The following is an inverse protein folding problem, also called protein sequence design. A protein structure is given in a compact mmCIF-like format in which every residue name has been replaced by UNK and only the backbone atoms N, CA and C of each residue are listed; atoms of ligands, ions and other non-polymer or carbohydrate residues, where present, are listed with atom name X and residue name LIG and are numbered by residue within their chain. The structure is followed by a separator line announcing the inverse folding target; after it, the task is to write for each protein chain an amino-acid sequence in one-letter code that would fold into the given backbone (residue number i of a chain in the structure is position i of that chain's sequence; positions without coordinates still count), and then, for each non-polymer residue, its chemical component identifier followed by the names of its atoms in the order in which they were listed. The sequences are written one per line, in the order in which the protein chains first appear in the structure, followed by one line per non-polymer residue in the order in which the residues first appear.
data_IF_143590377475
#
_entry.id   IF_143590377475
#
_cell.length_a   1.000
_cell.length_b   1.000
_cell.length_c   1.000
_cell.angle_alpha   90.00
_cell.angle_beta   90.00
_cell.angle_gamma   90.00
#
_symmetry.space_group_name_H-M   'P 1'
#
loop_
_entity.id
_entity.type
_entity.pdbx_description
1 polymer ?
#
# COMPACT_ATOMS: atom_id res chain seq x y z
N UNK A 1 20.49 5.47 -26.81
CA UNK A 1 18.74 5.98 -26.52
C UNK A 1 18.32 8.07 -26.15
N UNK A 2 19.15 8.31 -25.57
CA UNK A 2 19.15 9.98 -25.35
C UNK A 2 19.14 11.24 -26.36
N UNK A 3 20.72 10.54 -27.40
CA UNK A 3 20.82 11.02 -28.41
C UNK A 3 19.21 10.94 -29.77
N UNK A 4 18.89 9.75 -29.54
CA UNK A 4 17.29 9.47 -30.09
C UNK A 4 16.43 10.45 -29.94
N UNK A 5 16.15 10.31 -28.37
CA UNK A 5 15.37 11.19 -27.69
C UNK A 5 15.55 13.01 -28.08
N UNK A 6 16.57 13.04 -28.01
CA UNK A 6 16.72 14.52 -28.36
C UNK A 6 16.56 14.99 -29.64
N UNK A 7 16.59 14.04 -30.54
CA UNK A 7 16.34 14.07 -31.92
C UNK A 7 15.18 14.26 -32.07
N UNK A 8 14.02 13.67 -31.48
CA UNK A 8 12.95 13.69 -31.79
C UNK A 8 12.56 12.52 -32.19
N UNK A 9 13.15 11.59 -32.01
CA UNK A 9 12.88 10.20 -32.42
C UNK A 9 11.46 9.48 -31.42
N UNK A 10 10.35 9.19 -31.78
CA UNK A 10 9.75 8.33 -30.80
C UNK A 10 9.41 7.04 -31.16
N UNK A 11 10.18 5.80 -30.81
CA UNK A 11 9.61 4.56 -30.50
C UNK A 11 10.30 3.93 -29.48
N UNK A 12 10.48 2.59 -29.54
CA UNK A 12 10.26 1.41 -28.69
C UNK A 12 11.58 1.70 -28.02
N UNK A 13 12.90 2.62 -28.54
CA UNK A 13 14.25 2.58 -28.22
C UNK A 13 14.63 4.13 -27.34
N UNK A 14 13.17 5.13 -27.49
CA UNK A 14 13.07 6.28 -27.21
C UNK A 14 12.03 6.53 -25.88
N UNK A 15 10.83 5.43 -26.00
CA UNK A 15 9.85 5.33 -24.98
C UNK A 15 10.24 4.53 -23.62
N UNK A 16 10.12 5.16 -22.27
CA UNK A 16 10.17 4.02 -21.09
C UNK A 16 9.44 2.78 -21.14
N UNK A 17 10.44 1.72 -20.66
CA UNK A 17 10.18 0.40 -20.41
C UNK A 17 9.03 0.51 -19.38
N UNK A 18 8.08 -0.41 -19.43
CA UNK A 18 6.88 -0.90 -18.45
C UNK A 18 7.23 -0.71 -16.95
N UNK A 19 8.76 -1.55 -16.92
CA UNK A 19 9.52 -1.52 -15.47
C UNK A 19 9.46 -0.41 -15.20
N UNK A 20 10.07 1.00 -15.70
CA UNK A 20 10.40 2.08 -15.61
C UNK A 20 9.54 2.41 -15.21
N UNK A 21 8.79 3.28 -15.68
CA UNK A 21 7.52 3.64 -15.50
C UNK A 21 6.88 3.02 -13.98
N UNK A 22 6.92 1.81 -13.79
CA UNK A 22 6.20 0.92 -12.94
C UNK A 22 6.60 1.52 -11.56
N UNK A 23 8.37 1.04 -11.96
CA UNK A 23 9.06 1.61 -10.48
C UNK A 23 9.28 3.01 -10.12
N UNK A 24 8.97 4.03 -11.22
CA UNK A 24 9.02 5.55 -11.11
C UNK A 24 7.56 5.84 -10.14
N UNK A 25 6.25 5.15 -10.32
CA UNK A 25 5.09 5.53 -9.87
C UNK A 25 5.39 4.93 -8.12
N UNK A 26 5.85 3.26 -8.36
CA UNK A 26 6.30 2.80 -7.00
C UNK A 26 7.15 3.76 -5.94
N UNK A 27 7.62 4.11 -6.84
CA UNK A 27 8.66 4.76 -5.93
C UNK A 27 8.44 6.24 -5.26
N UNK A 28 7.25 6.83 -5.66
CA UNK A 28 6.75 8.36 -5.30
C UNK A 28 5.76 7.91 -4.81
N UNK A 29 4.50 6.49 -5.08
CA UNK A 29 4.23 6.18 -3.65
C UNK A 29 4.54 5.53 -2.76
N UNK A 30 6.02 5.11 -2.49
CA UNK A 30 6.45 4.71 -1.37
C UNK A 30 6.79 5.55 -0.75
N UNK A 31 7.35 6.95 -1.26
CA UNK A 31 8.00 7.94 -0.76
C UNK A 31 6.50 8.68 -0.06
N UNK A 32 5.53 8.11 -0.31
CA UNK A 32 4.22 9.18 -0.38
C UNK A 32 3.90 10.55 -0.71
N UNK A 33 4.47 10.58 -2.18
CA UNK A 33 4.84 11.67 -2.83
C UNK A 33 3.76 11.72 -3.96
N UNK A 34 2.39 12.37 -4.29
CA UNK A 34 1.53 12.27 -4.72
C UNK A 34 2.16 13.04 -6.21
N UNK A 35 2.03 12.40 -7.44
CA UNK A 35 2.64 12.94 -8.65
C UNK A 35 1.88 14.07 -9.22
N UNK A 36 1.44 14.46 -8.72
CA UNK A 36 -0.06 15.81 -9.33
C UNK A 36 -0.13 15.22 -10.60
N UNK A 37 -0.50 16.45 -11.47
CA UNK A 37 -1.09 16.59 -12.52
C UNK A 37 -0.59 15.41 -13.52
N UNK A 38 0.93 15.05 -13.45
CA UNK A 38 1.26 13.53 -14.40
C UNK A 38 0.66 12.25 -14.22
N UNK A 39 -0.33 12.10 -12.89
CA UNK A 39 -0.54 11.08 -12.93
C UNK A 39 -2.12 10.99 -14.29
N UNK A 40 -2.61 12.09 -14.23
CA UNK A 40 -3.34 12.07 -15.65
C UNK A 40 -3.42 11.82 -17.14
N UNK A 41 -1.67 11.98 -17.48
CA UNK A 41 -0.98 11.43 -18.50
C UNK A 41 -0.26 10.57 -18.69
N UNK A 42 -0.62 9.12 -17.25
CA UNK A 42 0.04 8.07 -17.52
C UNK A 42 -1.17 7.87 -17.94
N UNK A 43 -2.37 7.16 -18.18
CA UNK A 43 -3.42 6.03 -18.56
C UNK A 43 -3.24 6.79 -20.54
N UNK A 44 -3.02 7.63 -21.08
CA UNK A 44 -2.79 8.20 -22.27
C UNK A 44 -1.14 7.03 -22.85
N UNK A 45 -0.43 7.57 -21.86
CA UNK A 45 0.94 7.24 -22.51
C UNK A 45 0.86 5.61 -22.43
N UNK A 46 0.76 4.79 -21.33
CA UNK A 46 0.39 3.48 -21.50
C UNK A 46 -0.31 2.67 -22.51
N UNK A 47 -1.37 3.62 -22.65
CA UNK A 47 -1.57 3.19 -24.12
C UNK A 47 -1.15 3.74 -25.32
N UNK A 48 -0.82 4.47 -25.71
CA UNK A 48 0.34 5.03 -26.88
C UNK A 48 1.44 3.60 -26.65
N UNK A 49 1.77 3.33 -25.78
CA UNK A 49 3.05 1.93 -25.72
C UNK A 49 2.75 0.86 -25.90
N UNK A 50 1.74 -0.06 -25.59
CA UNK A 50 0.92 -0.79 -25.83
C UNK A 50 0.25 -0.88 -27.15
N UNK A 51 -0.37 -0.13 -27.77
CA UNK A 51 -0.89 0.05 -29.26
C UNK A 51 -0.41 -1.35 -29.84
N UNK A 52 -0.86 -1.89 -30.32
CA UNK A 52 -0.59 -3.14 -31.72
C UNK A 52 -0.29 -2.42 -32.82
N UNK A 53 -0.20 -2.98 -33.76
CA UNK A 53 0.36 -2.10 -35.34
C UNK A 53 -1.08 -2.04 -36.07
N UNK A 54 -2.10 -2.02 -35.29
CA UNK A 54 -3.34 -1.51 -36.07
C UNK A 54 -4.19 -0.35 -34.99
N UNK A 55 -3.03 0.46 -34.19
CA UNK A 55 -3.40 1.54 -33.06
C UNK A 55 -4.41 0.79 -31.63
N UNK A 56 -4.62 -0.75 -31.85
CA UNK A 56 -5.52 -1.36 -30.78
C UNK A 56 -4.61 -1.24 -29.59
N UNK A 57 -5.18 -1.44 -28.46
CA UNK A 57 -4.90 -1.86 -27.10
C UNK A 57 -5.61 -3.37 -26.70
N UNK A 58 -5.15 -4.30 -26.71
CA UNK A 58 -5.82 -5.58 -26.13
C UNK A 58 -4.84 -5.88 -25.09
N UNK A 59 -5.10 -7.10 -24.22
CA UNK A 59 -4.38 -7.17 -23.05
C UNK A 59 -3.27 -8.55 -23.67
N UNK A 60 -3.27 -8.86 -24.91
CA UNK A 60 -2.03 -9.28 -25.44
C UNK A 60 -0.66 -8.34 -26.09
N UNK A 61 -1.40 -7.25 -26.49
CA UNK A 61 -0.58 -5.77 -26.94
C UNK A 61 0.14 -5.21 -25.22
N UNK A 62 -0.92 -4.79 -24.42
CA UNK A 62 -0.41 -5.06 -22.84
C UNK A 62 0.71 -5.85 -22.31
N UNK A 63 0.41 -7.07 -22.52
CA UNK A 63 1.04 -7.77 -22.21
C UNK A 63 2.47 -7.88 -22.63
N UNK A 64 2.65 -7.47 -23.96
CA UNK A 64 4.09 -7.37 -24.52
C UNK A 64 5.06 -6.51 -24.41
N UNK A 65 4.56 -5.27 -23.20
CA UNK A 65 5.15 -4.38 -22.46
C UNK A 65 5.02 -4.27 -21.25
N UNK A 66 4.17 -5.15 -20.75
CA UNK A 66 4.40 -4.86 -18.81
C UNK A 66 3.83 -6.36 -18.56
N UNK A 67 4.88 -6.55 -17.49
CA UNK A 67 4.22 -7.68 -16.78
C UNK A 67 3.03 -7.67 -15.68
N UNK A 68 2.20 -8.42 -15.49
CA UNK A 68 1.33 -8.49 -14.24
C UNK A 68 1.81 -7.68 -13.03
N UNK A 69 2.90 -8.17 -12.54
CA UNK A 69 3.30 -7.11 -11.43
C UNK A 69 3.70 -5.88 -11.63
N UNK A 70 4.21 -5.55 -12.76
CA UNK A 70 4.50 -4.02 -12.93
C UNK A 70 2.79 -3.10 -13.07
N UNK A 71 2.25 -4.05 -13.38
CA UNK A 71 0.84 -2.88 -13.48
C UNK A 71 -0.34 -2.90 -12.40
N UNK A 72 0.42 -4.38 -11.56
CA UNK A 72 -0.03 -3.94 -9.98
C UNK A 72 0.13 -3.03 -9.14
N UNK A 73 1.43 -2.82 -9.24
CA UNK A 73 2.70 -2.13 -8.87
C UNK A 73 1.81 -0.30 -9.28
N UNK A 74 1.76 -0.44 -10.32
CA UNK A 74 0.98 1.30 -10.80
C UNK A 74 -0.33 1.10 -10.41
N UNK A 75 -0.62 0.15 -10.36
CA UNK A 75 -2.12 0.00 -9.75
C UNK A 75 -2.41 0.62 -8.18
N UNK A 76 -1.57 0.39 -7.36
CA UNK A 76 -0.96 0.08 -5.98
C UNK A 76 -0.65 1.75 -5.70
N UNK A 77 -0.12 1.98 -6.63
CA UNK A 77 0.62 3.56 -7.01
C UNK A 77 -0.73 4.63 -6.65
N UNK A 78 -1.92 4.40 -7.80
CA UNK A 78 -2.85 4.72 -7.89
C UNK A 78 -4.12 4.70 -6.35
N UNK A 79 -3.64 4.31 -5.56
CA UNK A 79 -4.33 3.53 -4.52
C UNK A 79 -3.64 4.17 -3.46
N UNK A 80 -2.53 4.85 -3.62
CA UNK A 80 -1.78 4.86 -2.45
C UNK A 80 -1.83 7.04 -2.44
N UNK A 81 -1.81 7.47 -3.89
CA UNK A 81 -2.07 8.65 -4.08
C UNK A 81 -3.92 9.20 -3.77
N UNK A 82 -4.36 8.01 -3.54
CA UNK A 82 -5.57 8.44 -3.96
C UNK A 82 -6.92 9.19 -5.00
N UNK A 83 -6.25 8.74 -6.20
CA UNK A 83 -6.04 9.09 -7.50
C UNK A 83 -6.38 8.49 -8.23
N UNK A 84 -7.90 7.80 -8.62
CA UNK A 84 -8.12 6.81 -9.86
C UNK A 84 -8.57 7.21 -11.56
N UNK A 85 -7.57 7.84 -12.13
CA UNK A 85 -7.77 8.04 -13.47
C UNK A 85 -9.01 7.02 -14.24
N UNK A 86 -9.93 7.32 -14.75
CA UNK A 86 -10.95 6.36 -15.26
C UNK A 86 -10.04 5.56 -16.43
N UNK A 87 -9.41 6.47 -17.26
CA UNK A 87 -8.72 5.87 -18.50
C UNK A 87 -7.05 5.28 -18.52
N UNK A 88 -6.50 5.23 -16.92
CA UNK A 88 -5.67 4.87 -16.30
C UNK A 88 -5.98 3.08 -15.67
N UNK A 89 -7.01 3.43 -15.14
CA UNK A 89 -7.98 2.16 -14.10
C UNK A 89 -8.46 1.28 -15.31
N UNK A 90 -8.78 1.77 -16.15
CA UNK A 90 -9.58 1.00 -17.26
C UNK A 90 -8.36 0.00 -17.57
N UNK A 91 -7.33 0.92 -17.94
CA UNK A 91 -6.26 0.35 -18.95
C UNK A 91 -5.48 -0.99 -18.14
N UNK A 92 -4.99 -0.69 -16.28
CA UNK A 92 -4.87 -1.25 -15.73
C UNK A 92 -5.79 -2.59 -15.13
N UNK A 93 -6.80 -2.43 -15.43
CA UNK A 93 -8.21 -3.84 -15.09
C UNK A 93 -8.05 -4.57 -16.07
N UNK A 94 -7.81 -4.18 -17.44
CA UNK A 94 -8.17 -4.79 -18.61
C UNK A 94 -6.77 -5.36 -18.71
N UNK A 95 -5.30 -5.20 -18.39
CA UNK A 95 -4.17 -5.72 -18.42
C UNK A 95 -4.41 -6.79 -17.15
N UNK A 96 -5.13 -6.34 -15.89
CA UNK A 96 -4.61 -7.24 -14.78
C UNK A 96 -5.78 -8.14 -14.90
N UNK A 97 -6.74 -8.48 -15.49
CA UNK A 97 -7.90 -8.67 -15.47
C UNK A 97 -8.57 -9.22 -16.72
N UNK A 98 -8.47 -8.78 -18.13
CA UNK A 98 -8.75 -9.04 -18.94
C UNK A 98 -9.94 -8.82 -19.69
N UNK A 99 -10.63 -8.55 -20.46
CA UNK A 99 -12.34 -7.74 -20.99
C UNK A 99 -13.06 -9.84 -20.53
N UNK A 100 -12.38 -10.67 -20.67
CA UNK A 100 -13.34 -11.80 -20.48
C UNK A 100 -12.83 -12.45 -18.92
N UNK A 101 -11.92 -11.72 -18.10
CA UNK A 101 -11.80 -12.23 -16.85
C UNK A 101 -11.95 -14.05 -16.56
N UNK A 102 -10.83 -14.35 -17.25
CA UNK A 102 -10.63 -15.60 -17.81
C UNK A 102 -9.28 -15.71 -17.20
N UNK A 103 -8.90 -16.17 -15.77
CA UNK A 103 -7.45 -16.32 -15.01
C UNK A 103 -6.49 -17.28 -15.71
N UNK A 104 -6.93 -18.18 -16.67
CA UNK A 104 -6.56 -19.54 -17.34
C UNK A 104 -5.65 -18.51 -18.98
N UNK A 105 -6.36 -18.60 -19.39
CA UNK A 105 -6.08 -17.37 -20.27
C UNK A 105 -5.37 -16.59 -20.55
N UNK A 106 -5.38 -15.60 -18.95
CA UNK A 106 -4.08 -14.30 -18.85
C UNK A 106 -2.80 -14.88 -18.74
N UNK A 107 -3.02 -16.27 -17.70
CA UNK A 107 -2.40 -17.17 -17.49
C UNK A 107 -0.97 -17.17 -19.04
N UNK A 108 -1.58 -17.57 -19.63
CA UNK A 108 -1.00 -18.31 -21.37
C UNK A 108 -1.28 -16.87 -21.83
N UNK A 109 -1.46 -16.02 -21.62
CA UNK A 109 -1.19 -14.34 -22.22
C UNK A 109 0.17 -13.87 -21.99
N UNK A 110 0.12 -14.22 -21.06
CA UNK A 110 1.30 -13.25 -19.37
C UNK A 110 2.30 -14.27 -19.70
N UNK A 111 2.33 -15.49 -19.99
CA UNK A 111 3.15 -16.67 -20.05
C UNK A 111 3.77 -16.69 -18.06
N UNK A 112 2.94 -16.68 -17.31
CA UNK A 112 3.30 -17.19 -15.93
C UNK A 112 1.71 -18.08 -15.20
N UNK A 113 2.06 -17.97 -13.61
CA UNK A 113 1.18 -19.01 -13.31
C UNK A 113 0.18 -18.03 -12.36
N UNK A 114 -0.55 -17.57 -12.72
CA UNK A 114 -1.28 -16.52 -12.44
C UNK A 114 -0.81 -15.09 -11.32
N UNK A 115 -1.78 -14.64 -10.48
CA UNK A 115 -1.28 -13.57 -10.19
C UNK A 115 -0.66 -13.82 -8.71
N UNK A 116 0.65 -13.34 -8.34
CA UNK A 116 1.04 -13.18 -7.19
C UNK A 116 0.42 -12.84 -5.83
N UNK A 117 0.46 -13.23 -4.41
CA UNK A 117 -0.24 -12.77 -3.92
C UNK A 117 -0.22 -11.44 -3.52
N UNK A 118 0.83 -10.61 -3.40
CA UNK A 118 0.93 -9.19 -3.37
C UNK A 118 0.33 -8.63 -4.57
N UNK A 119 0.20 -8.97 -5.66
CA UNK A 119 -0.75 -8.59 -6.97
C UNK A 119 -1.99 -8.64 -6.28
N UNK A 120 -2.34 -9.47 -5.74
CA UNK A 120 -3.81 -9.84 -5.20
C UNK A 120 -4.24 -9.09 -4.22
N UNK A 121 -3.36 -8.60 -2.78
CA UNK A 121 -3.62 -8.02 -1.99
C UNK A 121 -4.09 -6.45 -2.69
N UNK A 122 -2.86 -5.97 -3.77
CA UNK A 122 -2.99 -5.21 -4.71
C UNK A 122 -4.47 -4.50 -5.01
N UNK A 123 -5.06 -5.97 -5.65
CA UNK A 123 -6.45 -5.62 -6.40
C UNK A 123 -7.72 -5.28 -5.37
N UNK A 124 -7.32 -6.19 -4.31
CA UNK A 124 -8.17 -5.69 -3.04
C UNK A 124 -8.22 -4.41 -2.60
N UNK A 125 -7.35 -4.08 -2.07
CA UNK A 125 -6.82 -2.88 -1.78
C UNK A 125 -7.35 -1.49 -2.65
N UNK A 126 -7.28 -1.68 -4.17
CA UNK A 126 -7.18 -0.90 -4.96
C UNK A 126 -8.60 -0.84 -5.18
N UNK A 127 -9.44 -2.13 -5.07
CA UNK A 127 -11.22 -2.29 -5.23
C UNK A 127 -11.60 -1.53 -4.13
N UNK A 128 -11.15 -1.61 -2.79
CA UNK A 128 -11.49 -0.97 -1.54
C UNK A 128 -11.60 0.27 -1.62
N UNK A 129 -10.45 0.80 -1.87
CA UNK A 129 -9.97 2.69 -2.01
C UNK A 129 -10.87 3.20 -3.19
N UNK A 130 -10.94 2.84 -4.28
CA UNK A 130 -11.79 3.15 -5.09
C UNK A 130 -13.33 3.22 -4.65
N UNK A 131 -14.18 1.92 -4.34
CA UNK A 131 -15.51 2.00 -4.14
C UNK A 131 -15.53 3.23 -3.06
N UNK A 132 -14.59 3.16 -2.05
CA UNK A 132 -14.62 4.24 -0.55
C UNK A 132 -14.84 5.59 -1.24
N UNK A 133 -13.83 5.92 -2.48
CA UNK A 133 -13.81 7.53 -2.80
C UNK A 133 -14.98 7.75 -3.46
N UNK A 134 -15.74 6.87 -3.66
CA UNK A 134 -16.88 7.34 -4.93
C UNK A 134 -16.89 7.04 -6.15
N UNK A 135 -15.40 6.79 -6.75
CA UNK A 135 -14.82 6.70 -8.11
C UNK A 135 -15.52 5.86 -8.80
N UNK A 136 -16.66 6.65 -9.85
CA UNK A 136 -17.78 5.44 -10.58
C UNK A 136 -17.03 5.03 -11.67
N UNK A 137 -16.12 4.09 -11.37
CA UNK A 137 -15.57 3.51 -13.07
C UNK A 137 -16.31 2.47 -13.63
N UNK A 138 -17.46 1.68 -12.67
CA UNK A 138 -17.65 0.07 -13.17
C UNK A 138 -17.34 -0.72 -13.07
N UNK A 139 -15.49 -0.25 -12.48
CA UNK A 139 -14.63 -1.88 -12.76
C UNK A 139 -14.89 -2.90 -11.47
N UNK A 140 -14.65 -3.86 -11.30
CA UNK A 140 -14.90 -4.51 -10.66
C UNK A 140 -14.07 -5.77 -10.37
N UNK A 141 -13.91 -6.44 -9.45
CA UNK A 141 -13.21 -7.44 -9.22
C UNK A 141 -13.99 -8.80 -9.60
N UNK A 142 -13.71 -9.97 -10.30
CA UNK A 142 -14.00 -10.96 -10.37
C UNK A 142 -14.90 -11.99 -9.59
N UNK A 143 -16.12 -12.53 -9.62
CA UNK A 143 -16.97 -13.07 -8.57
C UNK A 143 -15.76 -14.34 -7.93
N UNK A 144 -14.74 -15.43 -8.74
CA UNK A 144 -14.21 -15.81 -8.14
C UNK A 144 -12.82 -15.47 -7.86
N UNK A 145 -12.41 -14.28 -8.15
CA UNK A 145 -11.35 -13.39 -6.99
C UNK A 145 -11.48 -13.72 -5.72
N UNK A 146 -10.32 -13.96 -4.63
CA UNK A 146 -8.95 -14.35 -5.35
C UNK A 146 -8.61 -15.56 -5.77
N UNK A 147 -9.12 -17.12 -5.29
CA UNK A 147 -8.88 -18.25 -5.16
C UNK A 147 -8.69 -18.42 -6.63
N UNK A 148 -9.56 -18.56 -8.11
CA UNK A 148 -8.98 -18.53 -9.01
C UNK A 148 -7.93 -18.05 -9.94
N UNK A 149 -7.62 -16.74 -9.26
CA UNK A 149 -6.42 -15.89 -10.27
C UNK A 149 -5.51 -15.44 -9.54
N UNK A 150 -4.92 -16.46 -7.91
CA UNK A 150 -4.04 -16.25 -7.18
C UNK A 150 -3.57 -17.65 -8.03
N UNK A 151 -1.61 -17.70 -8.26
CA UNK A 151 -0.59 -18.47 -8.36
C UNK A 151 -0.55 -19.72 -6.98
N UNK A 152 -0.90 -20.86 -7.27
CA UNK A 152 -0.91 -21.85 -6.49
C UNK A 152 0.90 -22.13 -6.68
N UNK A 153 1.05 -21.70 -4.80
CA UNK A 153 2.32 -21.84 -4.16
C UNK A 153 2.84 -23.06 -3.75
N UNK A 154 3.70 -23.74 -4.67
CA UNK A 154 4.50 -24.60 -3.31
C UNK A 154 5.58 -24.18 -3.40
N UNK A 155 6.17 -23.01 -3.24
CA UNK A 155 7.69 -22.95 -3.02
C UNK A 155 7.20 -21.36 -1.92
N UNK A 156 8.62 -21.79 -0.95
CA UNK A 156 8.14 -21.17 0.48
C UNK A 156 8.56 -19.59 0.33
N UNK A 157 7.88 -18.66 0.33
CA UNK A 157 8.25 -17.24 -0.13
C UNK A 157 9.38 -16.84 0.47
N UNK A 158 10.58 -16.67 -0.44
CA UNK A 158 11.69 -16.04 -0.74
C UNK A 158 12.45 -16.72 -1.70
N UNK A 159 12.18 -15.83 -2.93
CA UNK A 159 13.03 -14.60 -3.57
C UNK A 159 12.38 -14.13 -4.67
N UNK A 160 13.18 -12.75 -4.87
CA UNK A 160 12.99 -11.82 -5.45
C UNK A 160 11.28 -10.76 -5.66
N UNK A 161 11.16 -10.31 -4.62
CA UNK A 161 11.19 -8.64 -4.88
C UNK A 161 10.82 -8.46 -3.38
N UNK A 162 11.24 -6.90 -3.04
CA UNK A 162 11.30 -6.37 -1.52
C UNK A 162 10.10 -6.76 -0.97
N UNK A 163 10.31 -7.27 0.57
CA UNK A 163 9.37 -7.56 1.66
C UNK A 163 8.27 -6.73 1.58
N UNK A 164 7.57 -5.61 1.19
CA UNK A 164 6.57 -4.54 0.18
C UNK A 164 5.19 -3.81 0.74
N UNK A 165 4.98 -5.15 1.60
CA UNK A 165 3.39 -5.55 1.72
C UNK A 165 2.76 -5.83 3.01
N UNK A 166 3.70 -5.71 3.72
CA UNK A 166 3.37 -6.32 5.19
C UNK A 166 2.97 -4.62 5.59
N UNK A 167 1.32 -4.72 5.39
CA UNK A 167 0.62 -3.62 6.04
C UNK A 167 0.41 -4.13 7.95
N UNK A 168 0.85 -5.32 8.23
CA UNK A 168 1.37 -6.17 9.68
C UNK A 168 2.43 -5.66 9.79
N UNK A 169 3.58 -4.80 9.68
CA UNK A 169 4.56 -4.82 10.30
C UNK A 169 4.65 -4.42 11.76
N UNK A 170 4.36 -5.53 12.30
CA UNK A 170 4.31 -5.58 13.55
C UNK A 170 5.22 -5.60 14.56
N UNK A 171 5.20 -4.35 15.29
CA UNK A 171 6.46 -4.23 16.48
C UNK A 171 5.55 -4.74 17.96
N UNK A 172 5.65 -6.08 17.87
CA UNK A 172 4.87 -7.07 18.55
C UNK A 172 5.49 -6.58 20.21
N UNK A 173 5.95 -5.84 20.57
CA UNK A 173 6.52 -5.85 21.70
C UNK A 173 6.26 -4.40 22.27
N UNK A 174 6.33 -3.51 21.81
CA UNK A 174 5.76 -2.22 21.68
C UNK A 174 4.16 -2.16 22.07
N UNK A 175 3.49 -3.06 20.95
CA UNK A 175 2.18 -2.85 20.57
C UNK A 175 1.37 -3.81 21.79
N UNK A 176 1.83 -4.70 22.43
CA UNK A 176 1.47 -5.46 23.83
C UNK A 176 1.77 -4.24 24.91
N UNK A 177 2.74 -3.42 25.22
CA UNK A 177 2.99 -2.48 26.18
C UNK A 177 1.79 -1.68 26.07
N UNK A 178 1.77 -1.12 25.08
CA UNK A 178 0.69 0.03 24.58
C UNK A 178 -0.81 -0.81 25.23
N UNK A 179 -1.06 -2.13 24.79
CA UNK A 179 -2.26 -2.20 25.16
C UNK A 179 -2.48 -2.69 26.89
N UNK A 180 -1.39 -3.10 26.87
CA UNK A 180 -1.20 -2.91 28.73
C UNK A 180 -1.47 -1.88 29.19
N UNK A 181 -1.18 -0.43 28.98
CA UNK A 181 -1.26 0.61 28.97
C UNK A 181 -3.09 1.13 29.22
N UNK A 182 -3.88 0.78 27.24
CA UNK A 182 -4.93 1.26 27.94
C UNK A 182 -5.51 -0.01 28.30
N UNK A 183 -5.90 -0.94 29.14
CA UNK A 183 -6.05 -1.91 29.92
C UNK A 183 -5.30 -1.07 31.26
N UNK A 184 -4.88 -0.81 31.67
CA UNK A 184 -5.09 0.50 33.49
C UNK A 184 -5.57 1.64 33.34
N UNK A 185 -5.81 1.93 32.28
CA UNK A 185 -6.78 2.93 32.70
C UNK A 185 -8.54 2.70 31.69
N UNK A 186 -8.48 1.15 31.72
CA UNK A 186 -9.69 1.14 31.39
C UNK A 186 -10.47 1.21 30.00
N UNK A 187 -9.52 1.47 29.17
CA UNK A 187 -10.08 1.86 28.02
C UNK A 187 -10.45 0.23 27.20
N UNK A 188 -11.64 -0.57 26.73
CA UNK A 188 -12.02 -1.36 26.54
C UNK A 188 -11.71 -1.56 24.96
N UNK A 189 -10.56 -2.57 24.39
CA UNK A 189 -10.04 -2.77 23.16
C UNK A 189 -9.97 -4.24 23.32
N UNK A 190 -9.12 -4.85 21.52
CA UNK A 190 -8.94 -5.91 21.35
C UNK A 190 -7.72 -5.13 20.60
N UNK A 191 -6.91 -6.42 20.54
CA UNK A 191 -5.52 -6.10 20.07
C UNK A 191 -5.72 -7.08 18.59
N UNK A 192 -5.29 -6.61 17.38
CA UNK A 192 -4.86 -7.26 16.15
C UNK A 192 -6.47 -7.61 15.43
N UNK A 193 -7.52 -5.92 15.06
CA UNK A 193 -8.43 -6.42 14.68
C UNK A 193 -8.86 -6.99 13.27
N UNK A 194 -8.85 -7.37 12.82
CA UNK A 194 -9.08 -7.92 11.45
C UNK A 194 -10.44 -7.17 10.88
N UNK A 195 -9.86 -6.41 9.54
CA UNK A 195 -11.44 -6.67 8.50
C UNK A 195 -11.08 -7.36 7.54
N UNK A 196 -11.92 -7.99 7.39
CA UNK A 196 -11.71 -9.18 6.18
C UNK A 196 -12.77 -8.82 5.10
N UNK A 197 -12.51 -9.30 3.86
CA UNK A 197 -13.17 -9.02 2.76
C UNK A 197 -14.86 -9.12 2.88
N UNK A 198 -15.59 -10.23 3.68
CA UNK A 198 -16.52 -10.11 4.29
C UNK A 198 -17.09 -9.14 4.78
N UNK A 199 -16.17 -8.49 5.80
CA UNK A 199 -16.05 -7.14 6.84
C UNK A 199 -16.33 -5.76 5.77
N UNK A 200 -15.31 -6.22 4.74
CA UNK A 200 -15.33 -4.61 3.56
C UNK A 200 -16.89 -5.16 2.98
N UNK A 201 -17.36 -6.27 2.54
CA UNK A 201 -18.73 -6.46 1.59
C UNK A 201 -19.88 -5.99 2.76
N UNK A 202 -19.84 -6.64 4.10
CA UNK A 202 -21.28 -6.53 4.37
C UNK A 202 -21.26 -5.23 5.08
N UNK A 203 -20.59 -4.83 5.80
CA UNK A 203 -20.49 -3.39 6.59
C UNK A 203 -19.95 -2.18 5.76
N UNK A 204 -19.28 -2.15 5.15
CA UNK A 204 -18.61 -0.65 4.49
C UNK A 204 -19.13 -0.71 2.89
N UNK A 205 -20.13 -1.57 2.11
CA UNK A 205 -20.41 -1.27 0.88
C UNK A 205 -19.31 -1.41 -0.35
N UNK A 206 -18.02 -2.32 0.03
CA UNK A 206 -17.45 -2.18 -1.05
C UNK A 206 -18.03 -3.80 -1.90
N UNK A 207 -17.67 -3.32 -3.11
CA UNK A 207 -17.48 -4.39 -4.01
C UNK A 207 -16.49 -5.60 -4.24
N UNK A 208 -16.81 -6.46 -3.13
CA UNK A 208 -16.10 -7.73 -3.46
C UNK A 208 -16.93 -9.23 -2.87
N UNK A 209 -16.82 -10.22 -3.32
CA UNK A 209 -17.28 -11.18 -3.17
C UNK A 209 -16.79 -11.46 -1.34
N UNK A 210 -17.83 -11.82 -0.39
CA UNK A 210 -17.78 -11.97 0.68
C UNK A 210 -16.67 -13.36 1.07
N UNK A 211 -15.49 -13.11 1.31
CA UNK A 211 -14.54 -14.09 2.03
C UNK A 211 -13.85 -13.97 3.07
N UNK A 212 -13.35 -15.03 3.72
CA UNK A 212 -12.74 -14.63 4.83
C UNK A 212 -11.19 -14.85 4.89
N UNK A 213 -11.00 -13.99 3.59
CA UNK A 213 -9.56 -13.26 3.45
C UNK A 213 -9.47 -11.88 4.45
N UNK A 214 -8.30 -11.86 4.92
CA UNK A 214 -8.01 -10.61 5.61
C UNK A 214 -7.36 -9.66 4.99
N UNK A 215 -8.02 -8.14 5.18
CA UNK A 215 -7.64 -7.05 4.22
C UNK A 215 -6.56 -6.24 4.70
N UNK A 216 -6.74 -5.95 5.86
CA UNK A 216 -6.84 -5.23 7.09
C UNK A 216 -6.34 -5.19 8.60
N UNK A 217 -5.65 -5.02 8.78
CA UNK A 217 -5.27 -5.33 10.59
C UNK A 217 -5.16 -3.33 11.28
N UNK A 218 -5.88 -3.33 12.51
CA UNK A 218 -5.77 -2.67 13.13
C UNK A 218 -4.97 -3.14 14.53
N UNK A 219 -4.18 -2.32 15.01
CA UNK A 219 -3.46 -3.01 16.09
C UNK A 219 -3.88 -3.07 17.51
N UNK A 220 -4.55 -2.00 17.77
CA UNK A 220 -5.75 -2.17 19.06
C UNK A 220 -6.69 -1.28 18.49
N UNK A 221 -7.87 -1.77 18.80
CA UNK A 221 -9.32 -1.30 18.36
C UNK A 221 -10.12 -1.32 19.41
N UNK A 222 -10.93 0.01 19.79
CA UNK A 222 -12.46 -0.29 20.44
C UNK A 222 -13.22 -0.13 18.86
N UNK A 223 -13.58 -1.53 18.75
CA UNK A 223 -14.99 -1.98 17.57
C UNK A 223 -16.06 -0.62 17.83
N UNK A 224 -16.31 -0.93 18.97
CA UNK A 224 -17.85 -0.67 19.30
C UNK A 224 -17.87 1.13 19.04
N UNK A 225 -16.96 1.96 19.21
CA UNK A 225 -16.77 3.38 19.07
C UNK A 225 -16.21 3.82 17.80
N UNK A 226 -15.76 2.62 16.93
CA UNK A 226 -14.49 2.71 15.61
C UNK A 226 -13.34 3.67 16.11
N UNK A 227 -12.83 3.09 16.91
CA UNK A 227 -11.61 3.95 17.64
C UNK A 227 -10.17 2.63 17.08
N UNK A 228 -9.19 3.28 16.17
CA UNK A 228 -8.27 2.69 15.89
C UNK A 228 -6.50 3.08 16.42
N UNK A 229 -6.07 2.58 16.92
CA UNK A 229 -4.69 3.20 17.30
C UNK A 229 -3.62 1.99 16.64
N UNK A 230 -3.36 2.50 16.00
CA UNK A 230 -2.10 2.26 15.60
C UNK A 230 -0.65 2.52 15.85
N UNK A 231 0.28 1.08 16.01
CA UNK A 231 1.51 1.61 17.30
C UNK A 231 2.82 1.06 16.10
N UNK A 232 3.17 2.72 15.15
CA UNK A 232 3.48 2.86 14.55
C UNK A 232 5.03 2.75 14.84
N UNK A 233 5.72 1.44 14.23
CA UNK A 233 6.91 1.52 13.81
C UNK A 233 7.94 2.01 13.39
N UNK A 234 9.45 1.91 13.54
CA UNK A 234 10.32 3.13 12.62
C UNK A 234 9.99 2.50 10.92
N UNK A 235 9.26 1.40 10.78
CA UNK A 235 9.33 0.96 9.24
C UNK A 235 7.89 1.77 8.88
N UNK A 236 7.14 2.52 9.17
CA UNK A 236 6.06 3.30 9.24
C UNK A 236 6.34 4.58 8.16
N UNK A 237 7.85 4.93 8.54
CA UNK A 237 8.00 6.26 8.22
C UNK A 237 9.37 6.35 7.50
N UNK A 238 9.31 7.77 6.67
CA UNK A 238 10.58 7.90 5.84
C UNK A 238 11.92 9.09 6.76
N UNK A 239 12.95 8.62 6.61
CA UNK A 239 14.20 9.28 7.30
C UNK A 239 14.33 9.89 6.18
N UNK A 240 14.60 11.26 6.48
CA UNK A 240 15.32 12.33 5.90
C UNK A 240 16.91 12.20 5.94
N UNK A 241 17.43 11.99 4.77
CA UNK A 241 18.52 12.21 4.52
C UNK A 241 19.72 13.48 4.54
N UNK A 242 19.15 14.72 4.31
CA UNK A 242 19.71 15.92 4.26
C UNK A 242 20.01 16.20 5.69
N UNK A 243 19.02 15.73 6.72
CA UNK A 243 19.32 16.03 8.19
C UNK A 243 20.24 15.85 8.88
N UNK A 244 21.48 15.07 8.25
CA UNK A 244 22.77 14.86 9.56
C UNK A 244 23.40 15.81 9.42
N UNK A 245 22.72 16.88 10.54
CA UNK A 245 23.91 17.87 10.74
C UNK A 245 25.03 17.17 11.24
N UNK A 246 26.13 17.74 11.91
CA UNK A 246 27.67 17.47 12.08
C UNK A 246 27.35 17.49 13.95
N UNK A 247 26.52 16.46 14.38
CA UNK A 247 25.35 16.43 15.64
C UNK A 247 24.05 15.60 15.86
N UNK A 248 23.84 15.09 14.75
CA UNK A 248 22.19 14.07 14.05
C UNK A 248 22.85 12.57 15.16
N UNK A 249 22.12 12.87 15.76
CA UNK A 249 22.15 11.69 16.83
C UNK A 249 21.09 10.64 15.89
N UNK A 250 21.49 9.37 15.43
CA UNK A 250 20.84 8.86 14.73
C UNK A 250 21.05 7.60 13.77
N UNK A 251 22.80 7.85 13.54
CA UNK A 251 23.43 6.69 12.90
C UNK A 251 23.23 5.39 12.92
N UNK A 252 23.54 4.56 11.80
CA UNK A 252 23.69 3.40 11.54
C UNK A 252 25.34 2.67 12.05
N UNK A 253 25.23 2.16 13.02
CA UNK A 253 26.62 2.29 13.71
C UNK A 253 27.06 0.84 13.30
N UNK A 254 27.73 0.34 12.79
CA UNK A 254 28.19 -1.24 12.77
C UNK A 254 28.54 -1.52 13.95
N UNK A 255 28.24 -2.98 14.88
CA UNK A 255 29.03 -3.25 15.74
C UNK A 255 28.90 -4.83 15.52
N UNK A 256 29.82 -5.10 15.53
CA UNK A 256 30.42 -6.38 14.74
C UNK A 256 29.67 -6.65 14.14
N UNK A 257 30.14 -6.42 12.99
CA UNK A 257 29.55 -6.72 11.59
C UNK A 257 27.80 -6.71 11.61
N UNK A 258 27.34 -6.47 12.58
CA UNK A 258 25.22 -6.05 13.01
C UNK A 258 25.38 -4.62 12.52
N UNK A 259 24.13 -4.54 12.16
CA UNK A 259 23.34 -2.92 11.49
C UNK A 259 22.85 -2.67 13.23
N UNK A 260 23.14 -1.74 14.00
CA UNK A 260 22.34 -1.48 15.26
C UNK A 260 21.91 0.31 15.38
N UNK A 261 21.04 0.29 14.90
CA UNK A 261 19.56 1.39 14.88
C UNK A 261 20.26 2.30 16.31
N UNK A 262 20.56 3.45 16.42
CA UNK A 262 20.91 4.45 17.07
C UNK A 262 19.42 5.67 17.09
N UNK A 263 18.31 4.89 17.77
CA UNK A 263 17.35 5.85 17.97
C UNK A 263 17.34 6.92 18.79
N UNK A 264 17.61 8.11 17.92
CA UNK A 264 17.24 9.45 18.48
C UNK A 264 16.19 9.92 17.74
N UNK A 265 15.21 9.49 17.20
CA UNK A 265 13.74 10.34 16.66
C UNK A 265 13.64 11.21 17.28
N UNK A 266 13.45 12.34 16.46
CA UNK A 266 12.80 13.53 17.41
C UNK A 266 11.00 14.19 17.13
N UNK A 267 10.45 13.79 15.89
CA UNK A 267 9.55 13.49 15.21
C UNK A 267 9.23 14.74 14.38
N UNK A 268 10.82 15.38 14.31
CA UNK A 268 10.42 16.89 13.63
C UNK A 268 10.64 16.28 11.96
N UNK A 269 11.34 15.48 11.75
CA UNK A 269 11.73 15.70 10.12
C UNK A 269 11.13 13.89 9.57
N UNK A 270 9.80 13.20 10.23
CA UNK A 270 9.33 12.31 10.12
C UNK A 270 8.21 12.19 9.36
N UNK A 271 7.92 11.25 7.90
CA UNK A 271 6.75 11.22 7.34
C UNK A 271 6.51 10.09 7.14
N UNK A 272 5.00 9.85 7.61
CA UNK A 272 4.76 9.06 7.09
C UNK A 272 4.95 8.29 5.84
N UNK A 273 5.31 6.95 5.56
CA UNK A 273 5.15 6.05 4.50
C UNK A 273 4.13 6.47 3.40
N UNK A 274 4.27 5.86 1.90
CA UNK A 274 2.87 5.64 1.22
C UNK A 274 1.96 4.42 1.67
N UNK A 275 2.69 2.78 2.08
CA UNK A 275 1.71 1.92 2.73
C UNK A 275 1.03 2.49 3.92
N UNK A 276 1.59 2.96 4.53
CA UNK A 276 1.13 3.67 6.34
C UNK A 276 -0.07 4.76 5.23
N UNK A 277 0.11 5.54 4.72
CA UNK A 277 -0.72 6.63 4.60
C UNK A 277 -2.06 5.98 3.43
N UNK A 278 -1.87 5.33 3.38
CA UNK A 278 -3.11 3.84 2.17
C UNK A 278 -4.06 3.40 3.75
N UNK A 279 -2.88 2.51 4.85
CA UNK A 279 -4.14 2.34 5.54
C UNK A 279 -4.51 3.05 6.24
N UNK A 280 -4.28 4.13 6.52
CA UNK A 280 -5.01 5.42 7.48
C UNK A 280 -6.24 5.82 6.57
N UNK A 281 -6.01 6.51 5.35
CA UNK A 281 -6.86 6.94 4.38
C UNK A 281 -8.22 5.55 4.46
N UNK A 282 -7.45 4.59 4.03
CA UNK A 282 -8.75 3.18 3.77
C UNK A 282 -9.34 3.05 5.51
N UNK A 283 -8.97 2.65 6.82
CA UNK A 283 -9.65 3.39 7.38
C UNK A 283 -10.25 4.49 7.82
N UNK A 284 -9.56 5.54 7.33
CA UNK A 284 -10.79 6.65 8.01
C UNK A 284 -11.59 6.72 7.12
N UNK A 285 -11.66 6.33 5.61
CA UNK A 285 -12.64 6.45 4.76
C UNK A 285 -14.13 4.96 5.45
N UNK A 286 -13.14 3.98 6.14
CA UNK A 286 -14.17 2.90 6.93
C UNK A 286 -14.77 3.82 7.80
N UNK A 287 -14.44 4.97 8.39
CA UNK A 287 -15.36 5.72 9.31
C UNK A 287 -14.70 5.20 10.65
N UNK A 288 -13.32 4.88 11.08
CA UNK A 288 -12.42 4.13 11.97
C UNK A 288 -12.16 6.34 12.16
N UNK A 289 -11.76 6.38 13.36
CA UNK A 289 -11.05 7.24 14.53
C UNK A 289 -9.66 6.64 14.42
N UNK A 290 -8.50 6.79 13.35
CA UNK A 290 -7.31 6.74 13.35
C UNK A 290 -6.43 7.62 14.39
N UNK A 291 -5.55 6.93 15.90
CA UNK A 291 -4.67 7.97 16.14
C UNK A 291 -3.92 7.14 15.82
N UNK A 292 -2.64 7.58 15.51
CA UNK A 292 -1.49 7.14 15.60
C UNK A 292 -0.56 7.19 16.71
N UNK A 293 0.10 6.47 17.40
CA UNK A 293 1.28 6.51 17.86
C UNK A 293 2.75 6.03 18.07
N UNK A 294 3.58 6.92 17.67
CA UNK A 294 5.21 6.78 16.72
C UNK A 294 5.46 6.28 18.10
N UNK A 295 6.69 5.35 17.76
CA UNK A 295 7.24 4.44 18.79
C UNK A 295 8.10 5.28 19.64
N UNK A 296 8.71 6.48 18.62
CA UNK A 296 9.62 7.19 19.64
C UNK A 296 9.10 7.80 21.06
N UNK A 297 7.94 8.81 20.69
CA UNK A 297 7.12 8.88 21.41
C UNK A 297 6.95 7.86 22.99
N UNK A 298 6.61 6.65 22.93
CA UNK A 298 6.56 5.96 23.27
C UNK A 298 7.65 5.63 24.32
N UNK A 299 8.99 5.54 23.62
CA UNK A 299 10.17 5.00 24.14
C UNK A 299 10.54 6.02 24.89
N UNK A 300 10.35 7.58 24.77
CA UNK A 300 10.56 8.40 25.57
C UNK A 300 9.62 9.00 26.94
N UNK A 301 8.99 7.42 27.35
CA UNK A 301 8.20 8.06 28.52
C UNK A 301 9.09 7.05 29.76
N UNK A 302 8.95 7.41 30.54
CA UNK A 302 9.35 7.06 31.98
C UNK A 302 8.37 6.25 32.98
N UNK A 303 8.00 5.09 32.69
CA UNK A 303 7.23 4.26 33.56
C UNK A 303 6.10 4.37 33.42
N UNK A 304 5.24 3.60 34.22
CA UNK A 304 3.69 3.52 33.66
C UNK A 304 3.12 4.57 33.99
N UNK A 305 2.70 5.39 34.86
CA UNK A 305 2.34 6.93 35.06
C UNK A 305 2.15 7.53 33.46
N UNK A 306 3.55 7.48 33.28
CA UNK A 306 3.33 8.40 31.75
C UNK A 306 3.03 7.97 30.96
N UNK A 307 3.05 6.77 30.75
CA UNK A 307 2.28 5.69 29.47
C UNK A 307 0.84 6.09 29.84
N UNK A 308 0.45 5.99 31.02
CA UNK A 308 -1.15 6.43 31.35
C UNK A 308 -1.34 7.57 30.93
N UNK A 309 -0.89 8.21 31.24
CA UNK A 309 -0.68 9.73 30.83
C UNK A 309 -0.92 10.01 29.43
N UNK A 310 -0.15 9.58 28.83
CA UNK A 310 0.07 9.31 27.39
C UNK A 310 -1.07 9.21 26.69
N UNK A 311 -1.52 7.29 27.53
CA UNK A 311 -2.88 6.85 26.61
C UNK A 311 -4.26 7.93 26.87
N UNK A 312 -4.42 8.52 27.83
CA UNK A 312 -5.56 9.27 28.18
C UNK A 312 -5.39 10.57 27.18
N UNK A 313 -4.33 11.27 27.39
CA UNK A 313 -4.22 12.11 26.18
C UNK A 313 -4.08 11.90 24.87
N UNK A 314 -4.09 10.71 24.31
CA UNK A 314 -4.41 10.56 23.22
C UNK A 314 -6.25 10.21 23.14
N UNK A 315 -6.50 9.25 24.07
CA UNK A 315 -8.41 9.38 24.16
C UNK A 315 -8.54 10.46 23.94
N UNK A 316 -8.44 11.59 24.61
CA UNK A 316 -9.09 12.81 24.69
C UNK A 316 -8.71 13.38 23.78
N UNK A 317 -7.90 13.25 22.49
CA UNK A 317 -7.91 14.16 21.29
C UNK A 317 -8.95 13.74 20.26
N UNK A 318 -9.86 13.00 20.98
CA UNK A 318 -10.75 12.17 19.60
C UNK A 318 -12.16 13.06 19.96
N UNK A 319 -12.50 13.47 21.25
CA UNK A 319 -13.32 14.20 21.88
C UNK A 319 -13.67 15.38 21.71
N UNK A 320 -12.59 16.02 20.63
CA UNK A 320 -12.17 17.45 20.25
C UNK A 320 -13.02 17.56 18.95
#
# INVERSE_FOLDING_TARGET
RTKLYMSGKEDSMTYFKGQEISNLLWGLATLNSAPGDMIDSVGPYLRKISQDKDGKVSVRSIASVFKRQELANIAWSCAVFGEYPSDLMTFLYGGLLGDKKDPESLAKIYEDGGLQGQAVMTLLYVQAAMDLSGSASGLTLPPDFPDDWQRSSSVAIGDVVAPTFELALTTSKIQRDVSAAFNRIGFEHVEEHVISMEGLASEYNVNLNPKPVEVLSIDIADVSRRIAIEVDGPAHFLSSISDLGAGAKGFRKLNKGKLEYQFNWTGENERINGPTALKERLLKSLGWKVIHLPFWEWYALDGEEAEDAYCRNLLNQLQQ
#
